data_IF_797654766275
#
_entry.id   IF_797654766275
#
_cell.length_a   1.000
_cell.length_b   1.000
_cell.length_c   1.000
_cell.angle_alpha   90.00
_cell.angle_beta   90.00
_cell.angle_gamma   90.00
#
_symmetry.space_group_name_H-M   'P 1'
#
loop_
_entity.id
_entity.type
_entity.pdbx_description
1 polymer ?
#
# COMPACT_ATOMS: atom_id res chain seq x y z
N UNK A 1 -5.43 -38.26 33.50
CA UNK A 1 -4.25 -37.21 34.34
C UNK A 1 -3.08 -37.12 32.82
N UNK A 2 -2.37 -36.69 32.01
CA UNK A 2 -2.66 -34.73 31.64
C UNK A 2 -2.62 -34.67 30.39
N UNK A 3 -3.06 -33.90 29.58
CA UNK A 3 -2.55 -33.30 28.33
C UNK A 3 -1.64 -32.08 28.43
N UNK A 4 -0.84 -31.68 27.46
CA UNK A 4 -1.04 -30.56 26.97
C UNK A 4 0.02 -30.10 27.49
N UNK A 5 1.49 -30.37 26.52
CA UNK A 5 2.60 -29.40 26.67
C UNK A 5 2.17 -28.36 25.14
N UNK A 6 1.34 -27.80 25.49
CA UNK A 6 1.19 -27.14 24.32
C UNK A 6 2.03 -26.00 23.82
N UNK A 7 2.92 -25.46 23.24
CA UNK A 7 3.84 -24.81 22.81
C UNK A 7 2.61 -23.52 21.82
N UNK A 8 2.90 -22.41 22.91
CA UNK A 8 1.67 -21.17 22.95
C UNK A 8 3.24 -20.35 21.86
N UNK A 9 3.07 -21.03 20.32
CA UNK A 9 3.57 -20.20 19.48
C UNK A 9 2.14 -18.61 19.47
N UNK A 10 2.52 -17.66 19.61
CA UNK A 10 1.88 -16.44 20.02
C UNK A 10 1.79 -16.38 18.61
N UNK A 11 0.90 -16.71 17.42
CA UNK A 11 0.29 -16.31 16.40
C UNK A 11 -0.66 -15.28 16.69
N UNK A 12 -0.08 -13.71 16.85
CA UNK A 12 -1.33 -12.52 16.43
C UNK A 12 -1.27 -12.50 14.96
N UNK A 13 -2.37 -13.46 14.78
CA UNK A 13 -2.96 -13.31 13.31
C UNK A 13 -4.46 -12.09 13.75
N UNK A 14 -3.88 -10.95 14.08
CA UNK A 14 -4.99 -9.80 14.54
C UNK A 14 -5.79 -9.49 13.17
N UNK A 15 -6.48 -10.06 12.54
CA UNK A 15 -8.16 -9.63 12.22
C UNK A 15 -8.02 -9.27 10.64
N UNK A 16 -7.78 -10.18 9.69
CA UNK A 16 -7.88 -10.48 8.71
C UNK A 16 -9.52 -9.90 8.45
N UNK A 17 -10.21 -8.97 8.38
CA UNK A 17 -11.77 -8.84 8.29
C UNK A 17 -11.15 -8.11 6.62
N UNK A 18 -11.68 -9.28 5.48
CA UNK A 18 -11.29 -9.37 4.42
C UNK A 18 -13.40 -8.70 4.09
N UNK A 19 -13.58 -7.32 4.27
CA UNK A 19 -14.56 -7.31 3.31
C UNK A 19 -14.00 -6.88 2.21
N UNK A 20 -14.84 -7.59 0.88
CA UNK A 20 -14.77 -7.91 -0.49
C UNK A 20 -15.57 -6.77 -0.62
N UNK A 21 -14.70 -5.93 -1.06
CA UNK A 21 -15.65 -4.36 -1.81
C UNK A 21 -14.41 -3.59 -2.10
N UNK A 22 -13.33 -3.48 -1.84
CA UNK A 22 -11.94 -3.10 -2.10
C UNK A 22 -11.61 -3.74 -3.47
N UNK A 23 -11.05 -2.85 -4.66
CA UNK A 23 -10.31 -3.44 -5.57
C UNK A 23 -9.05 -3.95 -4.83
N UNK A 24 -8.67 -5.23 -6.04
CA UNK A 24 -7.88 -6.60 -5.43
C UNK A 24 -6.85 -5.91 -4.35
N UNK A 25 -6.63 -5.71 -3.36
CA UNK A 25 -5.72 -5.22 -2.11
C UNK A 25 -4.47 -5.64 -2.99
N UNK A 26 -4.69 -7.34 -3.02
CA UNK A 26 -3.24 -8.12 -3.09
C UNK A 26 -2.82 -7.97 -4.52
N UNK A 27 -3.55 -7.78 -5.39
CA UNK A 27 -2.67 -6.65 -7.03
C UNK A 27 -2.33 -5.58 -6.81
N UNK A 28 -2.77 -4.60 -5.78
CA UNK A 28 -2.48 -3.54 -5.66
C UNK A 28 -1.03 -3.29 -5.08
N UNK A 29 -0.95 -4.36 -4.04
CA UNK A 29 0.55 -4.79 -3.71
C UNK A 29 1.75 -5.19 -4.00
N UNK A 30 1.20 -6.17 -5.10
CA UNK A 30 1.90 -6.98 -6.25
C UNK A 30 2.97 -5.73 -7.24
N UNK A 31 1.50 -5.06 -7.66
CA UNK A 31 1.92 -4.12 -8.38
C UNK A 31 2.89 -2.40 -7.77
N UNK A 32 2.80 -2.54 -6.55
CA UNK A 32 3.40 -1.60 -6.07
C UNK A 32 5.09 -2.15 -6.22
N UNK A 33 4.42 -3.55 -5.34
CA UNK A 33 5.74 -3.88 -4.91
C UNK A 33 6.94 -4.62 -6.39
N UNK A 34 6.37 -4.17 -7.13
CA UNK A 34 6.95 -4.76 -8.86
C UNK A 34 7.66 -3.15 -8.99
N UNK A 35 6.61 -2.05 -9.26
CA UNK A 35 6.97 -1.17 -9.55
C UNK A 35 7.38 0.21 -8.80
N UNK A 36 6.67 0.25 -7.49
CA UNK A 36 7.31 1.29 -7.02
C UNK A 36 8.98 0.77 -5.79
N UNK A 37 8.44 -0.13 -4.95
CA UNK A 37 9.09 -0.32 -4.01
C UNK A 37 10.31 -1.44 -4.42
N UNK A 38 10.36 -2.28 -5.46
CA UNK A 38 11.70 -3.02 -6.33
C UNK A 38 12.34 -1.50 -7.06
N UNK A 39 11.93 -0.47 -7.75
CA UNK A 39 12.69 0.54 -7.94
C UNK A 39 13.33 1.69 -7.12
N UNK A 40 12.00 2.10 -6.22
CA UNK A 40 12.79 3.29 -5.55
C UNK A 40 13.18 2.82 -4.50
N UNK A 41 13.22 1.32 -3.86
CA UNK A 41 13.50 0.94 -2.52
C UNK A 41 12.61 1.59 -1.30
N UNK A 42 11.21 2.24 -1.86
CA UNK A 42 10.73 2.96 -1.20
C UNK A 42 9.83 1.96 -0.50
N UNK A 43 9.59 1.51 0.89
CA UNK A 43 8.45 0.82 1.50
C UNK A 43 6.97 1.80 1.33
N UNK A 44 5.82 1.12 1.67
CA UNK A 44 4.66 1.58 1.56
C UNK A 44 4.36 2.41 2.56
N UNK A 45 5.07 2.17 3.28
CA UNK A 45 4.59 3.34 4.77
C UNK A 45 5.40 4.27 4.29
N UNK A 46 6.57 4.35 3.99
CA UNK A 46 7.64 5.26 3.90
C UNK A 46 6.74 6.53 3.17
N UNK A 47 6.23 5.93 2.01
CA UNK A 47 5.43 6.74 1.03
C UNK A 47 4.16 7.29 1.08
N UNK A 48 3.44 6.39 2.21
CA UNK A 48 2.74 7.70 3.11
C UNK A 48 3.26 8.68 4.06
N UNK A 49 4.02 8.23 4.36
CA UNK A 49 5.08 9.41 4.92
C UNK A 49 5.33 10.52 4.43
N UNK A 50 5.86 9.82 2.98
CA UNK A 50 6.26 11.38 2.18
C UNK A 50 5.40 12.04 1.79
N UNK A 51 4.20 11.26 1.04
CA UNK A 51 2.87 11.68 0.72
C UNK A 51 2.33 13.13 1.68
N UNK A 52 2.65 12.78 2.92
CA UNK A 52 2.14 13.85 3.90
C UNK A 52 1.14 13.42 4.31
N UNK A 53 0.17 12.62 3.82
CA UNK A 53 -1.35 11.96 4.24
C UNK A 53 -1.64 11.37 5.25
N UNK A 54 -2.65 12.11 6.42
CA UNK A 54 -3.03 11.44 7.34
C UNK A 54 -4.39 10.41 7.91
N UNK A 55 -5.03 11.11 6.31
CA UNK A 55 -6.42 10.45 6.21
C UNK A 55 -6.57 9.62 5.05
N UNK A 56 -7.65 8.46 4.77
CA UNK A 56 -7.63 7.82 3.56
C UNK A 56 -8.29 8.59 2.21
N UNK A 57 -8.96 9.52 2.49
CA UNK A 57 -9.93 11.24 1.88
C UNK A 57 -8.68 11.55 1.10
N UNK A 58 -7.72 12.26 2.13
CA UNK A 58 -6.65 12.88 1.82
C UNK A 58 -5.73 12.72 0.36
N UNK A 59 -5.51 10.71 0.63
CA UNK A 59 -5.17 10.11 -0.02
C UNK A 59 -5.84 9.83 -0.79
N UNK A 60 -7.29 9.72 -1.16
CA UNK A 60 -7.90 9.19 -2.37
C UNK A 60 -8.12 10.52 -3.23
N UNK A 61 -7.93 11.45 -2.76
CA UNK A 61 -7.82 13.12 -3.02
C UNK A 61 -6.53 13.28 -3.85
N UNK A 62 -5.26 12.54 -3.87
CA UNK A 62 -4.06 12.66 -4.47
C UNK A 62 -4.45 11.38 -5.85
N UNK A 63 -5.33 10.38 -5.87
CA UNK A 63 -5.13 9.31 -6.54
C UNK A 63 -6.30 9.70 -7.75
N UNK A 64 -7.10 11.13 -7.53
CA UNK A 64 -7.97 12.22 -8.55
C UNK A 64 -6.72 12.10 -9.74
N UNK A 65 -7.89 12.77 -11.10
CA UNK A 65 -7.28 12.98 -11.87
C UNK A 65 -6.41 12.36 -12.59
N UNK A 66 -6.37 10.95 -12.42
CA UNK A 66 -5.71 9.62 -12.67
C UNK A 66 -4.11 10.01 -11.84
N UNK A 67 -4.17 10.11 -10.61
CA UNK A 67 -2.81 10.45 -9.70
C UNK A 67 -1.86 11.08 -10.06
N UNK A 68 -2.06 12.09 -10.98
CA UNK A 68 -1.55 12.97 -11.41
C UNK A 68 -1.07 13.92 -9.85
N UNK A 69 -1.68 14.28 -9.42
CA UNK A 69 -1.50 14.72 -7.21
C UNK A 69 -0.51 13.96 -6.85
N UNK A 70 -0.46 12.42 -6.90
CA UNK A 70 -0.02 11.71 -6.41
C UNK A 70 1.75 11.37 -6.66
N UNK A 71 1.71 11.87 -8.38
CA UNK A 71 3.04 11.67 -9.44
C UNK A 71 4.31 13.70 -8.78
N UNK A 72 3.01 14.28 -8.88
CA UNK A 72 3.52 15.34 -8.98
C UNK A 72 4.15 15.54 -7.17
N UNK A 73 3.52 14.86 -5.94
CA UNK A 73 4.13 14.93 -4.53
C UNK A 73 5.32 14.16 -4.51
N UNK A 74 5.25 13.33 -5.35
CA UNK A 74 6.19 12.30 -5.00
C UNK A 74 7.68 12.49 -6.05
N UNK A 75 7.47 13.16 -7.34
CA UNK A 75 8.29 14.08 -7.78
C UNK A 75 8.94 15.84 -7.15
N UNK A 76 8.57 15.70 -6.55
CA UNK A 76 8.45 17.19 -5.36
C UNK A 76 9.21 16.23 -3.74
N UNK A 77 9.43 15.29 -3.42
CA UNK A 77 10.06 14.63 -2.49
C UNK A 77 11.14 14.03 -2.70
N UNK A 78 11.72 14.63 -4.08
CA UNK A 78 12.77 13.67 -4.91
C UNK A 78 12.69 12.00 -5.00
N UNK A 79 11.47 11.45 -5.19
CA UNK A 79 10.96 10.18 -5.26
C UNK A 79 10.90 9.90 -6.83
N UNK A 80 11.33 10.50 -7.51
CA UNK A 80 11.15 10.27 -9.41
C UNK A 80 11.36 9.01 -9.39
N UNK A 81 11.74 7.74 -9.48
CA UNK A 81 11.43 6.41 -9.29
C UNK A 81 9.99 6.10 -9.18
N UNK A 82 9.77 6.84 -8.14
CA UNK A 82 8.27 6.10 -7.37
C UNK A 82 7.72 6.72 -8.12
N UNK A 83 7.76 7.77 -8.49
CA UNK A 83 6.58 8.52 -9.73
C UNK A 83 6.24 7.81 -10.57
N UNK A 84 7.58 7.15 -11.41
CA UNK A 84 7.67 6.76 -13.00
C UNK A 84 7.09 5.35 -12.60
N UNK A 85 7.44 4.78 -11.33
CA UNK A 85 6.73 3.07 -11.15
C UNK A 85 5.36 3.37 -10.78
N UNK A 86 4.47 4.52 -10.27
CA UNK A 86 3.15 4.71 -10.56
C UNK A 86 3.10 5.04 -11.79
N UNK A 87 3.09 6.23 -12.49
CA UNK A 87 3.39 6.12 -13.66
C UNK A 87 2.76 4.92 -14.96
N UNK A 88 3.76 3.87 -14.39
CA UNK A 88 3.49 2.64 -15.04
C UNK A 88 2.36 2.12 -14.79
N UNK A 89 1.53 2.20 -13.55
CA UNK A 89 0.46 1.64 -12.93
C UNK A 89 -0.86 2.35 -13.41
N UNK A 90 -0.77 3.39 -14.06
CA UNK A 90 -1.99 4.07 -14.18
C UNK A 90 -1.60 4.13 -15.71
N UNK A 91 -1.15 3.74 -16.60
CA UNK A 91 -0.39 3.56 -17.71
C UNK A 91 -1.41 1.59 -18.09
N UNK A 92 -0.83 1.32 -16.60
CA UNK A 92 -1.69 -0.18 -16.57
C UNK A 92 -3.76 -0.67 -16.31
N UNK A 93 -3.80 0.98 -16.22
CA UNK A 93 -5.46 1.09 -15.28
C UNK A 93 -5.13 0.15 -14.06
N UNK A 94 -4.17 0.38 -13.17
CA UNK A 94 -4.40 -0.39 -12.25
C UNK A 94 -3.79 0.73 -10.77
N UNK A 95 -4.58 1.56 -11.18
CA UNK A 95 -4.33 2.71 -10.26
C UNK A 95 -5.60 2.71 -9.42
N UNK A 96 -6.67 2.15 -8.94
CA UNK A 96 -7.67 2.04 -7.91
C UNK A 96 -7.34 0.37 -6.98
N UNK A 97 -6.41 -0.53 -7.78
CA UNK A 97 -5.81 -1.16 -7.09
C UNK A 97 -4.56 -0.54 -6.35
N UNK A 98 -4.26 -0.01 -6.68
CA UNK A 98 -3.04 0.31 -6.07
C UNK A 98 -3.50 1.70 -4.58
N UNK A 99 -4.61 2.69 -5.14
CA UNK A 99 -5.11 3.19 -3.92
C UNK A 99 -5.56 2.31 -2.76
N UNK A 100 -6.64 1.11 -3.31
CA UNK A 100 -7.17 0.20 -2.12
C UNK A 100 -5.99 -0.23 -1.42
N UNK A 101 -4.77 -0.30 -2.14
CA UNK A 101 -3.51 -1.23 -1.00
C UNK A 101 -3.20 -0.16 -0.23
N UNK A 102 -2.63 1.42 -0.69
CA UNK A 102 -2.78 2.24 0.22
C UNK A 102 -3.64 2.71 1.35
N UNK A 103 -4.58 2.54 1.09
CA UNK A 103 -5.78 2.90 2.24
C UNK A 103 -5.79 1.44 3.14
N UNK A 104 -5.76 0.69 2.48
CA UNK A 104 -5.47 -0.50 3.22
C UNK A 104 -4.92 -0.58 4.56
N UNK A 105 -3.03 0.32 3.95
CA UNK A 105 -2.28 0.30 4.90
C UNK A 105 -2.47 1.52 6.11
N UNK A 106 -3.11 2.29 5.43
CA UNK A 106 -3.79 3.70 6.19
C UNK A 106 -4.78 2.94 7.81
N UNK A 107 -5.80 1.86 6.69
CA UNK A 107 -6.51 1.68 7.77
C UNK A 107 -5.58 0.26 8.87
N UNK A 108 -4.74 -0.04 8.95
CA UNK A 108 -4.30 -1.03 9.67
C UNK A 108 -3.82 -2.38 8.90
N UNK A 109 -4.51 -2.71 7.71
CA UNK A 109 -4.41 -3.88 7.03
C UNK A 109 -2.76 -3.50 6.21
N UNK A 110 -1.74 -4.00 6.85
CA UNK A 110 -0.52 -4.10 6.64
C UNK A 110 0.12 -5.60 6.45
N UNK A 111 0.40 -5.67 4.51
CA UNK A 111 0.88 -7.09 4.66
C UNK A 111 2.07 -7.52 4.69
N UNK A 112 2.30 -9.22 4.93
CA UNK A 112 3.52 -8.80 5.88
C UNK A 112 4.69 -8.78 4.34
N UNK A 113 5.71 -8.23 5.21
CA UNK A 113 6.53 -7.46 3.88
C UNK A 113 6.88 -6.31 3.86
N UNK A 114 5.24 -5.37 4.12
CA UNK A 114 5.52 -3.70 4.45
C UNK A 114 6.36 -3.17 5.16
N UNK A 115 6.54 -4.07 6.57
CA UNK A 115 7.93 -3.49 7.25
C UNK A 115 9.48 -3.72 6.80
#
# INVERSE_FOLDING_TARGET
MRLGKVLVAGVIATGLLATSALADYNKGYKYYNKYVKKKAHLKSTQLIKVLGVKTPDELKALFADNGKGLIEKLKAAGQDKAAAGVEKIIKKGKLKDLEDFLIGIMNGKIPAGCS
#
